data_IF_700121780477
#
_entry.id   IF_700121780477
#
_cell.length_a   1.000
_cell.length_b   1.000
_cell.length_c   1.000
_cell.angle_alpha   90.00
_cell.angle_beta   90.00
_cell.angle_gamma   90.00
#
_symmetry.space_group_name_H-M   'P 1'
#
loop_
_entity.id
_entity.type
_entity.pdbx_description
1 polymer ?
#
# COMPACT_ATOMS: atom_id res chain seq x y z
N UNK A 1 17.06 2.42 16.26
CA UNK A 1 16.08 3.46 15.10
C UNK A 1 14.97 2.61 14.39
N UNK A 2 15.96 1.62 13.56
CA UNK A 2 14.95 0.68 13.00
C UNK A 2 14.52 -0.74 13.64
N UNK A 3 15.23 -0.76 14.86
CA UNK A 3 15.02 -1.60 15.68
C UNK A 3 13.44 -1.37 16.24
N UNK A 4 13.24 -0.36 16.95
CA UNK A 4 12.49 0.63 17.47
C UNK A 4 11.01 0.22 16.43
N UNK A 5 11.14 0.84 15.14
CA UNK A 5 10.22 0.54 14.38
C UNK A 5 9.31 -1.13 14.18
N UNK A 6 10.63 -1.62 13.88
CA UNK A 6 10.45 -2.81 13.95
C UNK A 6 9.37 -3.52 15.17
N UNK A 7 9.95 -3.20 16.41
CA UNK A 7 8.78 -3.40 17.53
C UNK A 7 7.77 -3.03 17.45
N UNK A 8 7.45 -1.63 17.21
CA UNK A 8 6.46 -1.10 16.65
C UNK A 8 4.98 -1.61 16.15
N UNK A 9 5.93 -1.57 14.66
CA UNK A 9 4.80 -2.07 13.41
C UNK A 9 4.58 -3.48 13.22
N UNK A 10 5.96 -4.03 13.33
CA UNK A 10 6.03 -5.58 13.31
C UNK A 10 6.72 -5.68 11.73
N UNK A 11 7.53 -7.11 11.57
CA UNK A 11 8.10 -7.38 10.37
C UNK A 11 7.22 -7.39 9.28
N UNK A 12 5.87 -7.82 9.44
CA UNK A 12 4.79 -8.27 8.22
C UNK A 12 4.54 -7.02 7.81
N UNK A 13 4.48 -6.09 8.58
CA UNK A 13 4.20 -4.60 8.31
C UNK A 13 4.98 -3.68 7.09
N UNK A 14 6.45 -3.93 7.41
CA UNK A 14 7.40 -3.73 6.15
C UNK A 14 7.37 -4.35 4.80
N UNK A 15 7.00 -5.80 5.37
CA UNK A 15 7.11 -6.86 3.98
C UNK A 15 6.07 -6.38 3.08
N UNK A 16 4.56 -6.05 3.95
CA UNK A 16 3.50 -4.96 3.21
C UNK A 16 3.82 -3.86 2.45
N UNK A 17 4.71 -3.00 2.99
CA UNK A 17 5.14 -2.18 2.32
C UNK A 17 6.14 -2.21 1.59
N UNK A 18 7.08 -3.43 1.44
CA UNK A 18 7.94 -3.55 0.19
C UNK A 18 7.58 -4.34 -0.95
N UNK A 19 6.14 -4.63 -0.61
CA UNK A 19 5.30 -5.42 -1.65
C UNK A 19 4.66 -4.40 -2.58
N UNK A 20 3.90 -3.68 -1.55
CA UNK A 20 3.48 -1.67 -2.14
C UNK A 20 4.70 -1.35 -3.00
N UNK A 21 5.82 -1.44 -2.56
CA UNK A 21 7.10 -0.65 -3.62
C UNK A 21 7.59 -1.24 -4.52
N UNK A 22 7.12 -2.65 -4.59
CA UNK A 22 7.21 -3.81 -5.99
C UNK A 22 6.37 -3.20 -6.76
N UNK A 23 5.04 -3.06 -6.34
CA UNK A 23 3.62 -3.22 -7.24
C UNK A 23 3.71 -1.57 -7.69
N UNK A 24 3.64 -0.65 -7.36
CA UNK A 24 3.77 0.52 -7.91
C UNK A 24 4.89 0.79 -8.81
N UNK A 25 6.19 0.04 -8.35
CA UNK A 25 7.44 -0.07 -9.52
C UNK A 25 6.91 -0.73 -10.57
N UNK A 26 6.15 -1.73 -10.32
CA UNK A 26 5.83 -2.97 -11.96
C UNK A 26 4.40 -2.18 -12.72
N UNK A 27 3.49 -1.48 -12.03
CA UNK A 27 2.77 -0.68 -12.28
C UNK A 27 3.13 0.44 -13.36
N UNK A 28 4.02 1.23 -12.60
CA UNK A 28 4.23 2.24 -13.67
C UNK A 28 5.47 2.08 -14.53
N UNK A 29 6.51 1.10 -14.14
CA UNK A 29 7.14 0.37 -15.59
C UNK A 29 6.34 0.01 -16.91
N UNK A 30 5.01 -0.89 -16.17
CA UNK A 30 4.25 -1.47 -17.16
C UNK A 30 3.41 -0.54 -18.03
N UNK A 31 3.20 0.70 -17.18
CA UNK A 31 2.37 1.94 -17.84
C UNK A 31 2.11 2.01 -19.20
N UNK A 32 0.97 2.08 -20.07
CA UNK A 32 0.28 2.70 -21.37
C UNK A 32 1.45 4.14 -21.76
N UNK A 33 1.97 4.28 -22.66
CA UNK A 33 2.81 5.49 -23.11
C UNK A 33 1.86 5.99 -24.39
N UNK A 34 1.59 5.01 -25.18
CA UNK A 34 0.46 5.61 -26.04
C UNK A 34 -0.75 5.27 -26.24
N UNK A 35 -1.74 6.49 -26.64
CA UNK A 35 -3.75 5.66 -26.45
C UNK A 35 -3.45 4.50 -27.37
N UNK A 36 -2.79 3.99 -28.19
CA UNK A 36 -3.16 2.76 -29.02
C UNK A 36 -2.54 1.49 -27.85
N UNK A 37 -1.96 1.68 -27.01
CA UNK A 37 -1.55 0.76 -25.78
C UNK A 37 -2.72 1.03 -24.89
N UNK A 38 -3.70 1.77 -24.78
CA UNK A 38 -4.69 1.85 -23.80
C UNK A 38 -6.16 1.44 -24.68
N UNK A 39 -6.16 1.11 -25.66
CA UNK A 39 -7.62 0.55 -26.25
C UNK A 39 -7.72 -0.82 -25.84
N UNK A 40 -6.67 -1.32 -25.37
CA UNK A 40 -7.16 -2.99 -25.01
C UNK A 40 -7.43 -3.19 -23.40
N UNK A 41 -7.77 -2.25 -22.70
CA UNK A 41 -7.60 -2.37 -21.12
C UNK A 41 -9.16 -1.75 -20.82
N UNK A 42 -10.29 -1.76 -20.79
CA UNK A 42 -11.45 -1.67 -20.70
C UNK A 42 -12.20 -3.23 -20.54
N UNK A 43 -11.96 -3.89 -19.64
CA UNK A 43 -12.67 -4.90 -19.02
C UNK A 43 -12.87 -4.73 -17.51
N UNK A 44 -13.84 -5.05 -16.75
CA UNK A 44 -14.53 -5.45 -15.09
C UNK A 44 -13.36 -5.68 -14.54
N UNK A 45 -12.87 -6.61 -15.08
CA UNK A 45 -11.71 -7.62 -14.43
C UNK A 45 -10.07 -6.17 -14.32
N UNK A 46 -10.11 -5.28 -14.79
CA UNK A 46 -9.14 -4.07 -14.85
C UNK A 46 -9.80 -3.05 -13.78
N UNK A 47 -10.94 -2.70 -13.68
CA UNK A 47 -11.34 -2.06 -12.86
C UNK A 47 -10.81 -2.81 -11.18
N UNK A 48 -11.35 -3.76 -11.30
CA UNK A 48 -11.61 -4.52 -10.07
C UNK A 48 -10.34 -4.61 -9.37
N UNK A 49 -9.10 -4.90 -10.32
CA UNK A 49 -7.78 -4.92 -9.77
C UNK A 49 -7.20 -3.29 -9.52
N UNK A 50 -7.58 -2.39 -10.23
CA UNK A 50 -7.24 -1.12 -10.43
C UNK A 50 -7.77 -0.34 -8.74
N UNK A 51 -9.22 -0.80 -8.24
CA UNK A 51 -10.00 -0.55 -7.05
C UNK A 51 -9.25 -1.47 -5.94
N UNK A 52 -8.96 -2.74 -6.43
CA UNK A 52 -7.80 -3.61 -5.65
C UNK A 52 -6.67 -2.68 -4.78
N UNK A 53 -5.99 -1.94 -6.00
CA UNK A 53 -4.71 -1.61 -5.75
C UNK A 53 -4.85 -0.39 -4.74
N UNK A 54 -5.83 0.21 -4.69
CA UNK A 54 -5.91 1.12 -4.27
C UNK A 54 -6.47 0.82 -2.08
N UNK A 55 -6.38 -0.34 -2.09
CA UNK A 55 -6.80 -0.59 -0.88
C UNK A 55 -5.51 -1.05 -0.13
N UNK A 56 -4.50 -1.83 -0.43
CA UNK A 56 -3.11 -1.71 0.34
C UNK A 56 -2.72 -0.63 0.92
N UNK A 57 -2.35 0.33 0.62
CA UNK A 57 -1.68 1.69 1.09
C UNK A 57 -2.80 1.96 2.43
N UNK A 58 -3.84 1.99 1.65
CA UNK A 58 -5.14 2.47 2.71
C UNK A 58 -5.11 2.06 4.02
N UNK A 59 -4.90 0.51 3.84
CA UNK A 59 -5.07 -0.12 4.93
C UNK A 59 -3.82 -0.29 5.83
N UNK A 60 -2.63 -0.05 5.28
CA UNK A 60 -1.54 -0.05 6.10
C UNK A 60 -1.29 1.35 6.58
N UNK A 61 -1.94 2.77 6.04
CA UNK A 61 -1.55 3.94 6.78
C UNK A 61 -2.70 3.76 7.93
N UNK A 62 -4.24 2.98 7.93
CA UNK A 62 -5.11 2.71 8.75
C UNK A 62 -4.59 2.31 10.37
N UNK A 63 -3.62 0.95 9.85
CA UNK A 63 -3.22 0.06 10.84
C UNK A 63 -1.93 1.08 11.39
N UNK A 64 -0.97 1.45 10.26
CA UNK A 64 0.27 2.45 11.29
C UNK A 64 -0.53 3.76 11.99
N UNK A 65 -1.44 4.16 12.05
CA UNK A 65 -1.84 5.38 12.82
C UNK A 65 -2.18 4.70 13.80
N UNK A 66 -3.49 3.79 13.78
CA UNK A 66 -3.64 3.03 15.17
C UNK A 66 -2.64 2.51 15.51
N UNK A 67 -1.62 1.61 15.37
CA UNK A 67 -0.12 1.17 16.40
C UNK A 67 0.50 2.17 17.04
N UNK A 68 0.43 3.95 16.66
CA UNK A 68 1.02 4.66 16.84
C UNK A 68 0.25 5.64 17.39
N UNK A 69 -0.56 5.08 18.05
CA UNK A 69 -1.52 5.87 19.13
C UNK A 69 -1.02 6.12 20.33
N UNK A 70 -0.20 6.72 20.95
CA UNK A 70 0.26 7.58 21.95
C UNK A 70 2.04 7.08 21.72
N UNK A 71 2.89 6.95 20.74
CA UNK A 71 3.88 7.05 20.10
C UNK A 71 4.24 8.53 20.56
N UNK A 72 5.68 8.19 19.98
CA UNK A 72 6.16 9.74 19.79
C UNK A 72 6.24 10.33 18.49
N UNK A 73 6.51 11.39 18.34
CA UNK A 73 6.06 12.46 17.07
C UNK A 73 6.69 11.59 15.87
N UNK A 74 8.05 11.23 15.90
CA UNK A 74 8.73 10.86 14.72
C UNK A 74 8.54 9.56 14.62
N UNK A 75 8.54 8.85 15.54
CA UNK A 75 7.88 7.26 15.30
C UNK A 75 7.00 7.35 14.14
N UNK A 76 5.84 8.08 14.85
CA UNK A 76 4.45 8.13 13.97
C UNK A 76 4.36 8.63 12.43
N UNK A 77 5.53 9.76 12.69
CA UNK A 77 5.54 9.94 11.50
C UNK A 77 6.23 9.02 10.38
N UNK A 78 7.30 8.18 10.96
CA UNK A 78 8.02 7.28 10.11
C UNK A 78 6.81 6.52 9.95
N UNK A 79 6.30 5.48 10.76
CA UNK A 79 5.74 4.68 10.63
C UNK A 79 4.11 4.91 9.21
N UNK A 80 3.39 5.97 9.35
CA UNK A 80 2.39 6.61 8.54
C UNK A 80 3.14 7.25 7.53
N UNK A 81 4.32 7.48 7.35
CA UNK A 81 4.56 7.49 6.23
C UNK A 81 5.79 6.46 5.54
N UNK A 82 6.00 5.20 5.74
CA UNK A 82 6.52 4.39 5.10
C UNK A 82 5.47 4.14 4.18
N UNK A 83 4.29 3.58 3.98
CA UNK A 83 3.24 3.16 2.51
C UNK A 83 3.42 4.32 1.72
N UNK A 84 3.20 5.31 1.51
CA UNK A 84 3.58 6.43 0.71
C UNK A 84 4.61 6.32 -0.01
N UNK A 85 5.39 6.54 1.04
CA UNK A 85 6.95 6.30 0.62
C UNK A 85 7.23 5.18 -0.16
N UNK A 86 6.94 4.11 0.32
CA UNK A 86 7.12 3.02 -0.75
C UNK A 86 6.71 3.02 -2.14
N UNK A 87 5.28 3.83 -2.40
CA UNK A 87 4.65 3.52 -3.40
C UNK A 87 5.12 4.72 -4.08
N UNK A 88 5.53 5.79 -3.51
CA UNK A 88 6.16 6.96 -4.37
C UNK A 88 7.47 6.53 -4.86
N UNK A 89 8.35 6.66 -4.40
CA UNK A 89 9.89 5.49 -4.76
C UNK A 89 9.77 4.77 -5.92
N UNK A 90 8.49 3.56 -5.67
CA UNK A 90 8.41 2.60 -6.52
C UNK A 90 8.09 2.97 -7.90
N UNK A 91 7.08 3.82 -7.51
CA UNK A 91 6.33 4.72 -9.16
C UNK A 91 7.03 5.60 -9.65
N UNK A 92 8.08 6.44 -9.06
CA UNK A 92 9.00 6.82 -9.57
C UNK A 92 9.78 6.17 -10.10
N UNK A 93 10.87 5.00 -9.56
CA UNK A 93 11.71 4.03 -10.74
C UNK A 93 10.86 3.22 -11.45
N UNK A 94 9.85 3.00 -11.19
CA UNK A 94 8.87 2.64 -12.23
C UNK A 94 8.74 3.20 -13.47
N UNK A 95 8.72 4.52 -13.53
CA UNK A 95 8.26 5.07 -14.51
C UNK A 95 9.93 5.75 -15.22
N UNK A 96 11.06 5.79 -14.43
CA UNK A 96 12.01 5.57 -14.83
C UNK A 96 12.56 4.43 -15.77
N UNK A 97 12.63 3.49 -14.53
CA UNK A 97 12.45 1.68 -15.65
C UNK A 97 11.60 1.67 -17.05
N UNK A 98 10.24 1.55 -16.80
CA UNK A 98 9.63 2.27 -17.85
C UNK A 98 10.26 2.83 -19.08
N UNK A 99 10.44 3.75 -18.98
CA UNK A 99 11.24 4.97 -19.97
C UNK A 99 11.85 3.92 -20.62
N UNK A 100 12.48 3.58 -20.23
CA UNK A 100 14.36 2.36 -20.51
C UNK A 100 13.70 1.03 -21.25
N UNK A 101 12.51 0.74 -20.83
CA UNK A 101 12.62 -0.86 -20.95
C UNK A 101 11.52 -0.83 -22.75
N UNK A 102 11.24 -0.37 -23.36
CA UNK A 102 10.65 -0.31 -24.62
C UNK A 102 9.67 -1.63 -24.63
N UNK A 103 9.93 -2.53 -25.55
CA UNK A 103 9.56 -3.75 -25.25
C UNK A 103 9.16 -4.91 -24.01
N UNK A 104 10.22 -4.42 -22.89
CA UNK A 104 9.92 -5.45 -21.71
C UNK A 104 8.91 -4.86 -20.97
N UNK A 105 8.33 -3.81 -20.78
CA UNK A 105 6.85 -3.19 -20.28
C UNK A 105 5.82 -4.21 -20.70
N UNK A 106 5.40 -4.82 -21.35
CA UNK A 106 4.73 -5.95 -21.47
C UNK A 106 4.40 -6.87 -20.70
N UNK A 107 5.63 -7.20 -20.51
CA UNK A 107 6.27 -8.45 -19.17
C UNK A 107 5.62 -7.97 -18.05
N UNK A 108 6.15 -6.51 -17.68
CA UNK A 108 6.38 -6.05 -16.50
C UNK A 108 4.17 -5.57 -15.96
N UNK A 109 3.95 -5.84 -17.42
CA UNK A 109 2.21 -5.44 -17.32
C UNK A 109 1.34 -6.45 -17.03
N UNK A 110 2.11 -8.16 -17.44
CA UNK A 110 1.12 -8.98 -16.67
C UNK A 110 1.50 -9.41 -15.68
N UNK A 111 2.53 -8.82 -14.72
CA UNK A 111 2.87 -8.90 -13.61
C UNK A 111 2.01 -8.11 -12.34
N UNK A 112 1.25 -7.19 -12.55
CA UNK A 112 0.37 -6.35 -12.40
C UNK A 112 -0.85 -6.80 -11.47
N UNK A 113 -1.35 -8.20 -11.73
CA UNK A 113 -2.50 -8.52 -11.24
C UNK A 113 -2.16 -9.35 -9.75
N UNK A 114 -1.08 -10.72 -10.40
CA UNK A 114 -0.84 -11.47 -9.10
C UNK A 114 0.02 -10.24 -8.08
N UNK A 115 0.89 -9.66 -8.29
CA UNK A 115 1.58 -8.38 -7.19
C UNK A 115 0.15 -7.41 -6.70
N UNK A 116 -0.71 -7.20 -7.40
CA UNK A 116 -2.09 -6.20 -6.82
C UNK A 116 -2.53 -7.66 -5.38
N UNK A 117 -2.47 -8.96 -5.55
CA UNK A 117 -3.35 -10.08 -4.52
C UNK A 117 -2.08 -9.95 -3.65
N UNK A 118 -0.94 -10.46 -4.24
CA UNK A 118 0.03 -10.56 -2.69
C UNK A 118 0.24 -9.26 -2.31
N UNK A 119 -0.12 -7.79 -2.22
CA UNK A 119 0.06 -6.83 -1.64
C UNK A 119 -0.86 -6.58 -0.52
N UNK A 120 -2.31 -6.67 -1.32
CA UNK A 120 -3.64 -6.48 -0.40
C UNK A 120 -3.50 -7.83 0.04
N UNK A 121 -3.03 -9.38 0.01
CA UNK A 121 -3.05 -10.13 0.61
C UNK A 121 -2.16 -9.85 2.08
N UNK A 122 -0.70 -9.31 1.82
CA UNK A 122 -0.15 -9.11 3.16
C UNK A 122 -0.40 -7.26 3.92
N UNK A 123 -1.31 -6.96 3.08
CA UNK A 123 -1.73 -5.48 3.91
C UNK A 123 -2.84 -5.96 5.13
N UNK A 124 -3.84 -7.07 4.26
CA UNK A 124 -4.59 -7.71 5.04
C UNK A 124 -4.22 -8.33 6.59
N UNK A 125 -3.54 -9.20 6.35
CA UNK A 125 -2.50 -9.91 7.08
C UNK A 125 -2.13 -8.99 7.88
N UNK A 126 -1.26 -8.17 7.86
CA UNK A 126 -1.28 -7.06 8.47
C UNK A 126 -2.12 -6.65 9.45
N UNK A 127 -3.03 -6.31 8.63
CA UNK A 127 -4.08 -5.01 9.41
C UNK A 127 -5.13 -5.58 9.71
N UNK A 128 -4.86 -6.99 10.11
CA UNK A 128 -6.33 -8.34 10.74
C UNK A 128 -6.86 -7.55 11.90
N UNK A 129 -5.80 -7.18 12.63
CA UNK A 129 -6.00 -6.77 14.13
C UNK A 129 -6.56 -5.33 14.20
N UNK A 130 -5.81 -4.45 13.44
CA UNK A 130 -6.65 -3.30 13.70
C UNK A 130 -8.28 -3.18 12.77
N UNK A 131 -8.63 -4.49 12.08
CA UNK A 131 -10.12 -4.34 11.26
C UNK A 131 -10.60 -4.84 12.41
N UNK A 132 -10.42 -5.68 13.39
CA UNK A 132 -11.29 -6.48 14.27
C UNK A 132 -11.20 -5.32 15.33
N UNK A 133 -9.86 -4.38 15.90
CA UNK A 133 -10.60 -3.59 16.51
C UNK A 133 -11.59 -2.41 16.44
N UNK A 134 -11.47 -2.45 14.91
CA UNK A 134 -12.44 -1.06 14.57
C UNK A 134 -14.15 -1.60 14.41
N UNK A 135 -13.94 -2.86 14.40
CA UNK A 135 -15.20 -3.46 14.37
C UNK A 135 -15.84 -3.66 15.46
N UNK A 136 -15.20 -3.64 16.00
CA UNK A 136 -15.43 -3.57 18.14
C UNK A 136 -15.94 -2.16 18.36
N UNK A 137 -15.38 -1.27 17.57
CA UNK A 137 -16.02 -0.31 18.45
C UNK A 137 -16.72 -0.07 17.44
N UNK A 138 -17.43 0.10 16.26
CA UNK A 138 -18.54 0.01 15.80
C UNK A 138 -19.56 -0.14 16.73
N UNK A 139 -19.25 -1.64 16.94
CA UNK A 139 -20.39 -2.19 17.70
C UNK A 139 -21.05 -1.90 18.76
N UNK A 140 -19.68 -1.52 19.75
CA UNK A 140 -20.07 -0.66 21.18
C UNK A 140 -20.59 0.63 20.81
N UNK A 141 -21.13 1.51 19.62
CA UNK A 141 -21.21 2.67 19.65
C UNK A 141 -20.01 3.54 20.03
N UNK A 142 -18.92 3.59 20.22
CA UNK A 142 -18.04 4.08 20.80
C UNK A 142 -16.90 4.18 19.30
N UNK A 143 -17.47 5.19 18.68
CA UNK A 143 -16.89 6.28 17.99
C UNK A 143 -16.40 7.71 19.14
N UNK A 144 -15.94 7.38 20.63
CA UNK A 144 -15.25 8.19 21.19
C UNK A 144 -13.66 8.13 20.33
N UNK A 145 -13.66 8.77 19.89
CA UNK A 145 -11.71 9.35 19.31
C UNK A 145 -11.21 9.76 20.44
N UNK A 146 -10.18 8.80 20.81
CA UNK A 146 -9.71 9.87 22.08
C UNK A 146 -8.98 11.46 21.63
N UNK A 147 -9.93 11.78 21.71
CA UNK A 147 -9.96 13.83 21.81
C UNK A 147 -9.04 13.78 23.11
N UNK A 148 -8.18 13.53 23.63
CA UNK A 148 -7.11 14.00 24.87
C UNK A 148 -7.29 15.13 25.09
N UNK A 149 -8.11 15.77 25.78
CA UNK A 149 -7.87 17.52 26.21
C UNK A 149 -6.37 18.34 26.27
N UNK A 150 -6.42 18.74 25.53
CA UNK A 150 -4.59 19.40 24.77
C UNK A 150 -4.55 20.26 26.43
#
# INVERSE_FOLDING_TARGET
>A
MPEQLIATAGVWFFAACAALFVLALVEQAGAPRSPEDDAHRKSALTTLLILASFLPPVLLLLHGSLLTTGADSMLRAAIIAAPVAAMLIGSLLGAFLGALAGRSAIGMRRLVPPLVLVALALALYTAHPSIGALFDALQDGVLELPVRPV
#
